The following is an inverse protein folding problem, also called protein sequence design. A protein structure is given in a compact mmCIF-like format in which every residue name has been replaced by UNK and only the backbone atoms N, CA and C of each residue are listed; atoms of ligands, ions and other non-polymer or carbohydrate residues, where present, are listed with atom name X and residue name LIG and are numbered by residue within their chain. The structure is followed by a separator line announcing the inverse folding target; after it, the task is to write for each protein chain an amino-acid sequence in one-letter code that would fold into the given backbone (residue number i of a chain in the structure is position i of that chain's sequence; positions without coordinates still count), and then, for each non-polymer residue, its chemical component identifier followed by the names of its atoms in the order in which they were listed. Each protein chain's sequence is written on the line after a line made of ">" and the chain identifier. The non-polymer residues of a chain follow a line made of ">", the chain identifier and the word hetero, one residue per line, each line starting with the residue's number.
data_IF_705063155647
#
_entry.id   IF_705063155647
#
_cell.length_a   1.000
_cell.length_b   1.000
_cell.length_c   1.000
_cell.angle_alpha   90.00
_cell.angle_beta   90.00
_cell.angle_gamma   90.00
#
_symmetry.space_group_name_H-M   'P 1'
#
loop_
_entity.id
_entity.type
_entity.pdbx_description
1 polymer ?
#
# COMPACT_ATOMS: atom_id res chain seq x y z
N UNK A 1 16.12 4.48 8.89
CA UNK A 1 15.38 3.75 7.51
C UNK A 1 15.22 4.45 6.17
N UNK A 2 15.69 4.20 5.26
CA UNK A 2 15.94 4.90 3.93
C UNK A 2 14.49 5.49 3.74
N UNK A 3 13.06 5.05 4.11
CA UNK A 3 11.78 5.52 3.49
C UNK A 3 11.51 4.66 2.33
N UNK A 4 12.09 3.30 2.07
CA UNK A 4 11.96 2.29 0.83
C UNK A 4 11.05 1.87 0.38
N UNK A 5 10.68 1.12 2.03
CA UNK A 5 9.37 0.76 2.41
C UNK A 5 8.95 1.09 2.40
N UNK A 6 8.07 2.04 2.78
CA UNK A 6 6.77 2.93 2.89
C UNK A 6 6.18 2.92 1.13
N UNK A 7 7.79 3.49 0.58
CA UNK A 7 7.71 3.92 -1.14
C UNK A 7 7.02 2.66 -2.06
N UNK A 8 7.33 1.86 -1.38
CA UNK A 8 7.23 0.76 -2.24
C UNK A 8 6.08 0.22 -1.56
N UNK A 9 5.45 -0.11 -0.06
CA UNK A 9 4.64 -0.51 -0.32
C UNK A 9 3.07 0.22 -0.82
N UNK A 10 3.20 1.87 -0.63
CA UNK A 10 2.87 2.51 -1.43
C UNK A 10 2.41 2.37 -2.99
N UNK A 11 3.70 1.59 -3.67
CA UNK A 11 3.19 1.63 -5.29
C UNK A 11 2.64 -0.54 -5.24
N UNK A 12 2.31 -0.85 -4.45
CA UNK A 12 1.50 -2.08 -4.53
C UNK A 12 0.32 -1.90 -4.30
N UNK A 13 -0.23 -1.07 -4.12
CA UNK A 13 -1.66 -0.68 -3.59
C UNK A 13 -2.59 -0.29 -4.77
N UNK A 14 -1.90 0.51 -5.59
CA UNK A 14 -3.01 0.53 -7.06
C UNK A 14 -2.88 -0.90 -7.74
N UNK A 15 -1.64 -1.83 -7.83
CA UNK A 15 -2.01 -3.04 -8.49
C UNK A 15 -2.98 -4.11 -7.64
N UNK A 16 -2.79 -3.96 -6.41
CA UNK A 16 -3.85 -4.84 -6.00
C UNK A 16 -4.68 -4.36 -6.17
N UNK A 17 -5.47 -3.05 -6.54
CA UNK A 17 -6.62 -2.56 -6.57
C UNK A 17 -7.01 -2.79 -8.09
N UNK A 18 -5.87 -3.02 -9.06
CA UNK A 18 -6.09 -3.42 -10.45
C UNK A 18 -6.95 -4.87 -10.73
N UNK A 19 -6.04 -5.87 -9.64
CA UNK A 19 -6.60 -7.12 -9.50
C UNK A 19 -7.98 -7.37 -9.06
N UNK A 20 -8.54 -6.19 -8.70
CA UNK A 20 -10.07 -6.25 -7.56
C UNK A 20 -10.10 -6.61 -6.76
N UNK A 21 -8.81 -6.19 -5.96
CA UNK A 21 -8.89 -6.63 -4.50
C UNK A 21 -9.69 -4.81 -3.78
N UNK A 22 -10.20 -4.64 -3.00
CA UNK A 22 -10.58 -3.42 -2.14
C UNK A 22 -9.73 -3.13 -1.24
N UNK A 23 -9.61 -4.00 -0.33
CA UNK A 23 -8.59 -4.06 0.78
C UNK A 23 -7.42 -5.17 0.79
N UNK A 24 -6.56 -4.91 1.48
CA UNK A 24 -5.20 -5.83 2.13
C UNK A 24 -5.18 -6.34 3.20
N UNK A 25 -4.94 -7.51 3.59
CA UNK A 25 -4.51 -7.36 4.81
C UNK A 25 -2.85 -7.79 5.21
N UNK A 26 -1.96 -7.30 5.98
CA UNK A 26 -1.32 -6.91 6.08
C UNK A 26 -0.68 -6.98 7.15
N UNK A 27 0.71 -7.98 7.59
CA UNK A 27 0.77 -8.43 9.19
C UNK A 27 2.69 -8.07 8.99
N UNK A 28 2.91 -7.92 10.40
CA UNK A 28 4.03 -7.85 11.12
C UNK A 28 4.12 -8.61 12.06
N UNK A 29 5.99 -8.48 13.33
CA UNK A 29 5.67 -9.08 13.99
C UNK A 29 5.33 -7.48 14.91
N UNK A 30 4.61 -7.76 16.39
CA UNK A 30 4.98 -6.67 17.14
C UNK A 30 6.16 -6.24 17.80
N UNK A 31 7.16 -6.75 17.84
CA UNK A 31 8.41 -5.93 18.28
C UNK A 31 8.86 -5.03 16.60
N UNK A 32 8.08 -5.38 15.47
CA UNK A 32 8.53 -4.68 14.43
C UNK A 32 8.11 -2.96 14.49
N UNK A 33 8.92 -2.15 15.20
CA UNK A 33 8.29 -0.93 15.30
C UNK A 33 8.40 -0.20 13.46
N UNK A 34 9.46 -0.52 13.15
CA UNK A 34 9.71 -0.20 11.44
C UNK A 34 8.61 -0.18 10.41
N UNK A 35 8.03 -1.92 10.32
CA UNK A 35 7.04 -1.88 9.56
C UNK A 35 5.61 -1.88 10.01
N UNK A 36 5.52 -1.39 11.53
CA UNK A 36 4.64 -1.21 12.10
C UNK A 36 4.00 0.53 11.32
N UNK A 37 5.04 1.10 12.02
CA UNK A 37 5.34 3.06 11.37
C UNK A 37 4.54 2.56 9.83
N UNK A 38 5.61 2.20 8.89
CA UNK A 38 5.66 1.72 7.53
C UNK A 38 3.82 1.21 7.19
N UNK A 39 3.50 0.63 7.76
CA UNK A 39 1.83 -0.24 7.51
C UNK A 39 0.77 1.21 7.86
N UNK A 40 1.36 1.82 8.95
CA UNK A 40 -0.08 2.97 9.20
C UNK A 40 0.30 4.25 8.50
N UNK A 41 1.66 4.04 8.22
CA UNK A 41 1.91 5.60 7.33
C UNK A 41 1.03 5.58 5.94
N UNK A 42 0.92 4.25 5.71
CA UNK A 42 0.42 3.85 4.21
C UNK A 42 -1.38 3.89 4.31
N UNK A 43 -1.72 4.26 5.73
CA UNK A 43 -3.31 4.20 5.79
C UNK A 43 -3.63 2.79 6.44
N UNK A 44 -2.52 2.39 6.76
CA UNK A 44 -2.81 0.53 7.47
C UNK A 44 -3.97 0.80 8.72
N UNK A 45 -5.04 0.13 9.52
CA UNK A 45 -5.90 0.43 10.06
C UNK A 45 -5.77 -1.37 11.05
N UNK A 46 -5.64 -0.92 12.36
CA UNK A 46 -5.13 -2.02 13.04
C UNK A 46 -6.63 -3.10 13.18
N UNK A 47 -5.98 -4.45 13.11
CA UNK A 47 -7.60 -5.27 12.74
C UNK A 47 -7.05 -6.13 14.21
N UNK A 48 -6.44 -6.85 14.75
CA UNK A 48 -5.95 -7.62 15.85
C UNK A 48 -4.83 -8.04 15.83
N UNK A 49 -4.36 -8.53 17.10
CA UNK A 49 -3.19 -9.15 17.40
C UNK A 49 -3.52 -11.08 17.45
N UNK A 50 -2.05 -11.68 16.55
CA UNK A 50 -2.69 -13.19 16.87
C UNK A 50 -1.07 -14.05 17.36
N UNK A 51 -0.53 -14.08 18.50
CA UNK A 51 0.19 -14.22 18.79
C UNK A 51 1.57 -13.02 18.64
N UNK A 52 2.13 -13.43 18.00
CA UNK A 52 3.65 -12.08 17.89
C UNK A 52 3.29 -11.49 16.55
N UNK A 53 2.10 -11.56 15.68
CA UNK A 53 1.69 -11.63 14.47
C UNK A 53 0.85 -9.83 15.02
N UNK A 54 0.78 -8.78 14.55
CA UNK A 54 0.10 -7.70 14.24
C UNK A 54 -0.68 -7.51 12.95
N UNK A 55 -1.84 -7.68 12.52
CA UNK A 55 -2.64 -7.33 11.87
C UNK A 55 -3.19 -6.27 10.89
N UNK A 56 -2.95 -5.80 10.30
CA UNK A 56 -3.89 -4.22 9.66
C UNK A 56 -4.35 -4.26 8.49
N UNK A 57 -5.31 -3.79 8.24
CA UNK A 57 -6.04 -3.85 7.08
C UNK A 57 -5.30 -2.06 6.15
N UNK A 58 -5.22 -2.32 4.76
CA UNK A 58 -5.00 -1.48 3.88
C UNK A 58 -6.04 -1.03 2.81
N UNK A 59 -6.90 -0.12 2.56
CA UNK A 59 -7.62 0.26 1.35
C UNK A 59 -6.42 0.35 0.40
N UNK A 60 -7.50 -0.35 -0.85
CA UNK A 60 -6.52 -0.41 -2.27
C UNK A 60 -7.36 1.31 -2.73
N UNK A 61 -6.57 1.68 -3.20
CA UNK A 61 -6.94 2.71 -3.95
C UNK A 61 -6.13 2.55 -5.72
N UNK A 62 -7.31 2.55 -6.74
CA UNK A 62 -6.92 2.45 -8.31
C UNK A 62 -5.89 3.59 -8.44
N UNK A 63 -5.24 3.67 -8.96
CA UNK A 63 -3.96 5.08 -9.42
C UNK A 63 -4.91 5.39 -10.84
N UNK A 64 -5.34 6.63 -10.57
CA UNK A 64 -6.04 7.42 -11.76
C UNK A 64 -4.66 7.31 -12.47
N UNK A 65 -4.86 6.84 -13.61
CA UNK A 65 -3.67 6.74 -14.71
C UNK A 65 -4.31 8.12 -15.46
N UNK A 66 -2.97 8.69 -15.02
CA UNK A 66 -3.08 10.42 -16.14
C UNK A 66 -3.12 10.04 -17.63
N UNK A 67 -4.48 10.29 -18.27
CA UNK A 67 -4.04 10.03 -19.65
C UNK A 67 -3.25 10.86 -20.19
N UNK A 68 -2.01 10.20 -21.04
CA UNK A 68 -1.07 10.21 -22.05
C UNK A 68 -1.91 11.28 -22.71
N UNK A 69 -1.50 12.33 -22.93
CA UNK A 69 -2.58 12.96 -24.18
C UNK A 69 -1.37 12.51 -25.42
N UNK A 70 -2.34 12.03 -26.45
CA UNK A 70 -1.31 11.71 -27.79
C UNK A 70 -0.64 13.12 -28.10
N UNK A 71 0.79 12.96 -28.48
CA UNK A 71 1.50 13.75 -28.95
C UNK A 71 0.70 13.91 -30.44
N UNK A 72 -0.01 14.41 -30.89
CA UNK A 72 -0.46 14.71 -32.32
C UNK A 72 0.44 15.84 -32.18
N UNK A 73 1.72 16.18 -33.19
CA UNK A 73 1.82 17.25 -33.89
C UNK A 73 1.76 16.47 -35.29
N UNK A 74 1.16 17.63 -36.23
CA UNK A 74 1.27 17.31 -37.80
C UNK A 74 2.31 18.42 -37.56
N UNK A 75 3.03 17.64 -39.07
CA UNK A 75 3.06 18.38 -40.30
C UNK A 75 4.12 17.42 -41.08
#
# INVERSE_FOLDING_TARGET
>A
GCGHAKAMLAASLPWAAEIGLDAVLVTCDDTNVASRRTIEANGGVFEDQRGEKLRYWLPTTKSVTAAVAPAHRQM
#
